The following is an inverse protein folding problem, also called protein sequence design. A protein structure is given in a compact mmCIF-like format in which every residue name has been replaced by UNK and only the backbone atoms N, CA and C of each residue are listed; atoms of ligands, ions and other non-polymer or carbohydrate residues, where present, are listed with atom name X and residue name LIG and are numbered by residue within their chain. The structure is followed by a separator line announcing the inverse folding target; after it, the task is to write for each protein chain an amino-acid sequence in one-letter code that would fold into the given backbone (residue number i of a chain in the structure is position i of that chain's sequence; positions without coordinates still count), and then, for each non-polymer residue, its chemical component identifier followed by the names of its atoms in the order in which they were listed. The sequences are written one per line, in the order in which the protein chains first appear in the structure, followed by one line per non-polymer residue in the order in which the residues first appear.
data_IF_523903191941
#
_entry.id   IF_523903191941
#
_cell.length_a   1.000
_cell.length_b   1.000
_cell.length_c   1.000
_cell.angle_alpha   90.00
_cell.angle_beta   90.00
_cell.angle_gamma   90.00
#
_symmetry.space_group_name_H-M   'P 1'
#
loop_
_entity.id
_entity.type
_entity.pdbx_description
1 polymer ?
#
# COMPACT_ATOMS: atom_id res chain seq x y z
N UNK A 1 -22.79 -2.15 -43.89
CA UNK A 1 -23.77 -2.66 -43.24
C UNK A 1 -23.16 -3.41 -41.90
N UNK A 2 -23.70 -3.12 -40.27
CA UNK A 2 -23.65 -3.71 -39.64
C UNK A 2 -24.81 -4.45 -39.32
N UNK A 3 -24.40 -5.97 -39.11
CA UNK A 3 -25.19 -6.69 -38.38
C UNK A 3 -25.34 -6.52 -37.04
N UNK A 4 -26.17 -6.12 -36.82
CA UNK A 4 -26.93 -5.95 -34.79
C UNK A 4 -27.27 -7.18 -35.03
N UNK A 5 -26.63 -8.38 -34.18
CA UNK A 5 -27.52 -9.42 -33.71
C UNK A 5 -28.09 -9.00 -32.69
N UNK A 6 -29.47 -9.66 -32.88
CA UNK A 6 -30.68 -9.31 -31.64
C UNK A 6 -30.20 -10.75 -30.92
N UNK A 7 -29.79 -10.60 -29.55
CA UNK A 7 -29.93 -11.36 -28.65
C UNK A 7 -31.02 -12.41 -28.58
N UNK A 8 -30.21 -13.94 -29.18
CA UNK A 8 -31.44 -14.97 -29.39
C UNK A 8 -32.81 -15.13 -28.00
N UNK A 9 -33.82 -15.01 -28.05
CA UNK A 9 -35.29 -15.34 -27.18
C UNK A 9 -35.02 -16.02 -26.25
N UNK A 10 -34.02 -17.18 -26.02
CA UNK A 10 -34.00 -18.86 -25.58
C UNK A 10 -33.08 -18.00 -24.55
N UNK A 11 -32.02 -17.05 -24.41
CA UNK A 11 -31.42 -16.29 -23.02
C UNK A 11 -32.03 -15.75 -22.24
N UNK A 12 -32.76 -15.48 -22.09
CA UNK A 12 -33.71 -14.29 -20.99
C UNK A 12 -34.54 -15.88 -20.24
N UNK A 13 -34.80 -17.27 -20.94
CA UNK A 13 -35.25 -18.01 -20.06
C UNK A 13 -34.42 -19.45 -19.29
N UNK A 14 -33.53 -19.19 -19.66
CA UNK A 14 -32.55 -20.11 -18.64
C UNK A 14 -32.54 -20.19 -17.88
N UNK A 15 -32.24 -18.45 -16.90
CA UNK A 15 -31.84 -18.66 -15.17
C UNK A 15 -33.67 -18.88 -14.68
N UNK A 16 -34.81 -18.81 -15.04
CA UNK A 16 -35.95 -19.01 -14.64
C UNK A 16 -35.97 -20.69 -14.83
N UNK A 17 -35.43 -21.35 -15.77
CA UNK A 17 -35.65 -22.94 -15.78
C UNK A 17 -34.68 -23.24 -14.99
N UNK A 18 -33.39 -22.82 -14.64
CA UNK A 18 -32.54 -23.09 -13.26
C UNK A 18 -33.50 -23.41 -12.38
N UNK A 19 -33.81 -21.92 -11.88
CA UNK A 19 -33.98 -21.73 -10.54
C UNK A 19 -35.68 -22.85 -10.34
N UNK A 20 -36.34 -22.81 -11.10
CA UNK A 20 -37.21 -24.08 -11.19
C UNK A 20 -36.40 -25.38 -10.91
N UNK A 21 -35.94 -25.73 -11.46
CA UNK A 21 -35.57 -27.37 -11.87
C UNK A 21 -34.38 -27.44 -10.02
N UNK A 22 -33.84 -26.72 -9.56
CA UNK A 22 -33.14 -26.45 -8.66
C UNK A 22 -33.92 -26.40 -7.10
N UNK A 23 -35.03 -25.86 -7.72
CA UNK A 23 -36.15 -25.83 -5.96
C UNK A 23 -36.60 -27.44 -6.02
N UNK A 24 -37.33 -27.71 -7.61
CA UNK A 24 -37.88 -28.79 -7.42
C UNK A 24 -36.37 -29.95 -6.85
N UNK A 25 -35.76 -30.24 -7.08
CA UNK A 25 -35.06 -31.06 -6.72
C UNK A 25 -34.13 -31.27 -5.25
N UNK A 26 -34.28 -29.89 -4.69
CA UNK A 26 -34.03 -29.26 -2.70
C UNK A 26 -35.53 -30.08 -1.97
N UNK A 27 -36.87 -30.27 -2.55
CA UNK A 27 -37.45 -30.78 -2.44
C UNK A 27 -37.88 -32.37 -2.09
N UNK A 28 -37.35 -32.60 -3.27
CA UNK A 28 -37.09 -34.04 -3.38
C UNK A 28 -35.79 -34.44 -2.42
N UNK A 29 -34.84 -34.13 -2.51
CA UNK A 29 -33.74 -34.82 -1.38
C UNK A 29 -34.25 -34.43 -0.20
N UNK A 30 -34.86 -33.24 0.44
CA UNK A 30 -35.79 -33.07 1.99
C UNK A 30 -36.42 -34.50 1.99
N UNK A 31 -37.06 -34.70 1.06
CA UNK A 31 -37.91 -36.15 1.09
C UNK A 31 -37.78 -37.38 1.47
N UNK A 32 -36.51 -37.20 0.90
CA UNK A 32 -35.79 -38.91 1.16
C UNK A 32 -34.84 -38.65 1.64
N UNK A 33 -33.89 -37.65 1.74
CA UNK A 33 -33.02 -37.91 3.29
C UNK A 33 -32.96 -36.63 4.48
N UNK A 34 -34.12 -36.20 4.19
CA UNK A 34 -34.22 -34.99 5.43
C UNK A 34 -33.05 -34.27 5.02
N UNK A 35 -33.15 -33.36 6.80
CA UNK A 35 -32.30 -32.20 7.38
C UNK A 35 -30.82 -32.12 6.39
N UNK A 36 -30.04 -33.33 6.90
CA UNK A 36 -29.03 -33.84 6.65
C UNK A 36 -28.77 -33.72 5.06
N UNK A 37 -29.84 -34.35 3.87
CA UNK A 37 -29.67 -34.27 2.90
C UNK A 37 -29.17 -32.96 2.26
N UNK A 38 -30.52 -32.03 2.66
CA UNK A 38 -30.31 -30.71 2.37
C UNK A 38 -29.56 -29.69 2.55
N UNK A 39 -28.83 -29.99 3.79
CA UNK A 39 -27.54 -29.45 4.42
C UNK A 39 -26.48 -29.37 3.56
N UNK A 40 -26.00 -30.56 3.01
CA UNK A 40 -25.03 -31.69 1.64
C UNK A 40 -25.41 -30.71 0.33
N UNK A 41 -26.22 -30.55 -0.16
CA UNK A 41 -27.26 -30.15 -1.17
C UNK A 41 -27.00 -28.36 -1.70
N UNK A 42 -27.77 -27.76 -0.62
CA UNK A 42 -27.26 -26.51 -0.15
C UNK A 42 -25.12 -26.17 -0.22
N UNK A 43 -24.94 -27.05 0.35
CA UNK A 43 -23.09 -27.04 0.28
C UNK A 43 -22.70 -26.71 -0.85
N UNK A 44 -22.90 -28.12 -1.83
CA UNK A 44 -22.81 -27.91 -2.97
C UNK A 44 -22.89 -27.14 -4.30
N UNK A 45 -24.88 -26.69 -3.96
CA UNK A 45 -24.66 -25.42 -4.69
C UNK A 45 -23.80 -24.04 -4.31
N UNK A 46 -24.10 -23.70 -3.49
CA UNK A 46 -22.64 -23.17 -3.14
C UNK A 46 -21.36 -23.03 -3.34
N UNK A 47 -20.90 -24.20 -3.34
CA UNK A 47 -19.37 -24.53 -3.74
C UNK A 47 -19.52 -24.37 -5.08
N UNK A 48 -20.43 -24.73 -5.67
CA UNK A 48 -20.17 -24.70 -7.26
C UNK A 48 -20.79 -22.77 -7.62
N UNK A 49 -21.48 -22.07 -6.86
CA UNK A 49 -22.04 -20.75 -7.28
C UNK A 49 -20.67 -20.22 -7.01
N UNK A 50 -19.34 -19.92 -6.04
CA UNK A 50 -18.52 -19.57 -5.91
C UNK A 50 -17.33 -19.91 -6.78
N UNK A 51 -17.42 -21.24 -6.80
CA UNK A 51 -16.18 -21.44 -8.34
C UNK A 51 -17.11 -20.99 -9.69
N UNK A 52 -18.26 -20.34 -10.30
CA UNK A 52 -18.86 -20.11 -11.46
C UNK A 52 -18.17 -18.67 -11.18
N UNK A 53 -18.39 -18.03 -10.24
CA UNK A 53 -18.38 -16.73 -9.65
C UNK A 53 -16.65 -16.59 -9.92
N UNK A 54 -15.69 -17.11 -9.20
CA UNK A 54 -14.12 -16.84 -9.41
C UNK A 54 -13.86 -17.32 -10.58
N UNK A 55 -14.47 -18.14 -11.70
CA UNK A 55 -14.44 -18.95 -13.24
C UNK A 55 -14.69 -17.23 -13.31
N UNK A 56 -15.85 -16.48 -13.25
CA UNK A 56 -16.49 -16.36 -13.88
C UNK A 56 -15.60 -14.59 -13.92
N UNK A 57 -14.78 -13.93 -12.91
CA UNK A 57 -13.92 -12.71 -12.61
C UNK A 57 -12.45 -12.80 -12.87
N UNK A 58 -11.75 -14.96 -13.04
CA UNK A 58 -10.77 -14.87 -14.04
C UNK A 58 -11.47 -14.51 -15.55
N UNK A 59 -12.24 -15.35 -15.76
CA UNK A 59 -12.38 -14.98 -17.29
C UNK A 59 -12.66 -13.34 -17.85
N UNK A 60 -13.32 -12.51 -16.58
CA UNK A 60 -13.77 -11.10 -16.95
C UNK A 60 -12.16 -10.66 -16.85
N UNK A 61 -11.39 -11.08 -15.94
CA UNK A 61 -9.68 -10.43 -15.89
C UNK A 61 -8.95 -11.38 -17.48
N UNK A 62 -9.23 -12.15 -18.06
CA UNK A 62 -8.76 -12.34 -19.21
C UNK A 62 -9.34 -11.43 -20.24
N UNK A 63 -10.65 -10.90 -20.22
CA UNK A 63 -11.12 -10.56 -21.73
C UNK A 63 -10.25 -8.76 -21.41
N UNK A 64 -10.36 -8.09 -20.17
CA UNK A 64 -9.68 -7.29 -20.01
C UNK A 64 -8.47 -7.23 -20.50
N UNK A 65 -7.51 -8.15 -20.86
CA UNK A 65 -6.13 -8.69 -21.34
C UNK A 65 -6.35 -8.65 -23.22
N UNK A 66 -7.73 -8.92 -23.96
CA UNK A 66 -7.91 -9.64 -24.72
C UNK A 66 -8.23 -8.03 -25.79
N UNK A 67 -7.99 -6.91 -25.37
CA UNK A 67 -7.86 -5.66 -26.57
C UNK A 67 -6.79 -6.22 -27.12
N UNK A 68 -6.52 -6.98 -27.74
CA UNK A 68 -5.47 -7.07 -28.24
C UNK A 68 -5.12 -6.36 -30.18
N UNK A 69 -5.44 -5.29 -30.04
CA UNK A 69 -4.98 -4.45 -31.43
C UNK A 69 -3.67 -3.70 -30.89
N UNK A 70 -2.49 -4.18 -31.95
CA UNK A 70 -1.74 -3.21 -30.99
C UNK A 70 -1.46 -1.74 -31.35
N UNK A 71 -2.66 -1.46 -31.74
CA UNK A 71 -2.42 0.00 -32.30
C UNK A 71 -3.71 0.69 -30.93
N UNK A 72 -4.72 -0.15 -30.00
CA UNK A 72 -5.67 0.08 -29.47
C UNK A 72 -4.75 0.99 -28.09
N UNK A 73 -3.63 0.56 -27.52
CA UNK A 73 -2.83 1.30 -26.53
C UNK A 73 -2.03 2.61 -26.77
N UNK A 74 -1.55 2.95 -28.02
CA UNK A 74 -1.28 4.56 -27.99
C UNK A 74 -2.39 5.16 -28.07
N UNK A 75 -3.71 4.77 -28.61
CA UNK A 75 -4.68 5.60 -28.14
C UNK A 75 -5.64 5.84 -26.95
N UNK A 76 -5.08 4.77 -26.29
CA UNK A 76 -5.84 4.87 -25.01
C UNK A 76 -5.13 5.83 -23.93
N UNK A 77 -3.18 5.89 -23.60
CA UNK A 77 -3.09 6.57 -23.40
C UNK A 77 -2.53 8.08 -24.18
N UNK A 78 -2.78 7.87 -25.49
CA UNK A 78 -2.55 9.65 -26.08
C UNK A 78 -3.46 10.97 -25.26
N UNK A 79 -4.67 10.97 -24.16
CA UNK A 79 -5.13 11.26 -23.48
C UNK A 79 -4.10 12.48 -22.39
N UNK A 80 -3.09 11.69 -21.84
CA UNK A 80 -2.51 11.66 -21.57
C UNK A 80 -0.74 12.07 -21.61
N UNK A 81 -0.43 13.48 -22.40
CA UNK A 81 0.85 13.48 -23.07
C UNK A 81 2.05 13.51 -22.25
N UNK A 82 2.62 13.45 -20.84
CA UNK A 82 3.33 12.96 -20.54
C UNK A 82 4.08 11.82 -20.63
N UNK A 83 2.91 11.04 -20.05
CA UNK A 83 2.63 9.58 -20.54
C UNK A 83 2.68 8.72 -21.66
N UNK A 84 2.29 9.47 -22.52
CA UNK A 84 2.35 9.71 -24.41
C UNK A 84 3.41 9.31 -24.76
N UNK A 85 4.86 10.92 -24.50
CA UNK A 85 5.69 10.97 -25.03
C UNK A 85 6.82 9.63 -24.21
N UNK A 86 6.53 9.34 -22.92
CA UNK A 86 7.55 8.44 -22.53
C UNK A 86 7.22 7.02 -22.68
N UNK A 87 5.71 6.68 -23.26
CA UNK A 87 5.50 5.60 -24.46
C UNK A 87 6.59 5.40 -25.59
N UNK A 88 6.41 6.69 -26.47
CA UNK A 88 7.29 6.53 -27.68
C UNK A 88 8.76 6.37 -27.40
N UNK A 89 9.12 7.10 -26.23
CA UNK A 89 10.48 6.66 -26.10
C UNK A 89 11.04 5.18 -25.54
N UNK A 90 10.37 4.73 -25.24
CA UNK A 90 10.09 3.22 -24.86
C UNK A 90 10.54 2.63 -25.98
N UNK A 91 9.08 2.80 -26.54
CA UNK A 91 8.91 1.98 -28.20
C UNK A 91 9.81 2.12 -28.99
N UNK A 92 10.58 3.55 -29.19
CA UNK A 92 11.27 3.58 -29.97
C UNK A 92 12.81 3.10 -29.84
N UNK A 93 13.27 2.74 -28.25
CA UNK A 93 14.43 2.22 -27.81
C UNK A 93 14.30 0.93 -27.96
N UNK A 94 12.84 0.05 -27.64
CA UNK A 94 12.80 -1.37 -27.93
C UNK A 94 13.12 -1.88 -29.31
N UNK A 95 12.24 -0.81 -30.53
CA UNK A 95 12.83 -0.80 -31.42
C UNK A 95 14.02 -1.16 -32.11
N UNK A 96 15.14 -0.17 -31.66
CA UNK A 96 16.65 -0.03 -31.39
C UNK A 96 17.35 -1.81 -30.95
N UNK A 97 16.79 -1.73 -29.96
CA UNK A 97 17.13 -2.82 -29.41
C UNK A 97 17.22 -4.36 -30.20
N UNK A 98 16.04 -4.17 -30.86
CA UNK A 98 15.45 -5.41 -31.90
C UNK A 98 16.70 -5.24 -33.07
N UNK A 99 17.43 -4.79 -33.85
CA UNK A 99 18.19 -4.17 -34.71
C UNK A 99 19.50 -4.95 -34.47
N UNK A 100 20.08 -5.35 -33.02
CA UNK A 100 21.09 -5.61 -33.17
C UNK A 100 21.03 -7.33 -33.01
N UNK A 101 22.16 -7.87 -33.69
CA UNK A 101 21.96 -9.42 -33.98
C UNK A 101 22.22 -9.94 -33.25
N UNK A 102 22.87 -9.74 -32.30
CA UNK A 102 23.73 -10.76 -31.49
C UNK A 102 23.37 -10.86 -30.01
N UNK A 103 23.01 -12.48 -30.30
CA UNK A 103 22.76 -13.07 -29.46
C UNK A 103 22.96 -13.34 -27.75
N UNK A 104 24.12 -12.79 -27.25
CA UNK A 104 24.58 -12.82 -26.04
C UNK A 104 23.96 -11.15 -25.70
N UNK A 105 24.13 -10.48 -26.34
CA UNK A 105 23.28 -9.07 -26.09
C UNK A 105 21.80 -9.37 -26.13
N UNK A 106 21.20 -9.63 -27.06
CA UNK A 106 19.68 -10.00 -27.23
C UNK A 106 19.33 -11.04 -25.83
N UNK A 107 20.17 -11.78 -25.28
CA UNK A 107 19.25 -12.78 -24.11
C UNK A 107 19.59 -11.61 -22.93
N UNK A 108 21.01 -10.75 -22.60
CA UNK A 108 20.68 -9.74 -21.26
C UNK A 108 19.63 -8.68 -21.50
N UNK A 109 19.66 -8.31 -22.86
CA UNK A 109 18.97 -6.82 -23.26
C UNK A 109 17.33 -7.57 -22.62
N UNK A 110 16.86 -8.84 -23.00
CA UNK A 110 15.77 -9.65 -22.87
C UNK A 110 15.80 -9.24 -20.80
N UNK A 111 16.70 -10.06 -20.59
CA UNK A 111 16.48 -10.01 -19.15
C UNK A 111 16.06 -8.56 -18.47
N UNK A 112 17.02 -7.15 -19.08
CA UNK A 112 16.76 -6.14 -18.00
C UNK A 112 15.46 -5.60 -18.52
N UNK A 113 14.81 -5.62 -19.99
CA UNK A 113 13.21 -5.28 -19.97
C UNK A 113 12.44 -5.86 -19.05
N UNK A 114 12.40 -7.59 -19.14
CA UNK A 114 12.00 -7.89 -17.85
C UNK A 114 11.94 -7.49 -16.75
N UNK A 115 13.29 -7.51 -16.39
CA UNK A 115 12.90 -5.94 -14.96
C UNK A 115 12.25 -5.02 -15.10
N UNK A 116 12.66 -4.30 -15.93
CA UNK A 116 11.66 -2.83 -16.19
C UNK A 116 10.27 -2.69 -16.57
N UNK A 117 9.88 -4.13 -17.24
CA UNK A 117 8.44 -4.40 -17.01
C UNK A 117 8.05 -4.49 -15.36
N UNK A 118 8.82 -5.56 -14.77
CA UNK A 118 8.07 -5.98 -13.38
C UNK A 118 7.97 -4.27 -12.53
N UNK A 119 8.89 -3.14 -13.01
CA UNK A 119 9.02 -2.24 -11.69
C UNK A 119 8.09 -1.23 -12.42
N UNK A 120 7.68 -1.45 -13.97
CA UNK A 120 6.76 -0.52 -14.45
C UNK A 120 4.86 -1.22 -14.03
N UNK A 121 4.87 -2.29 -13.53
CA UNK A 121 4.02 -2.88 -13.18
C UNK A 121 3.60 -2.31 -11.13
N UNK A 122 4.34 -2.43 -11.19
CA UNK A 122 4.50 -1.81 -9.53
C UNK A 122 4.32 0.00 -9.31
N UNK A 123 4.82 0.76 -10.33
CA UNK A 123 4.56 1.54 -10.53
C UNK A 123 3.08 1.56 -10.95
N UNK A 124 2.16 1.16 -11.92
CA UNK A 124 0.95 1.10 -12.55
C UNK A 124 0.12 0.51 -11.39
N UNK A 125 0.12 -0.28 -10.27
CA UNK A 125 -0.36 -0.27 -9.43
C UNK A 125 -0.28 0.47 -8.46
N UNK A 126 0.31 1.67 -8.31
CA UNK A 126 0.25 2.76 -7.22
C UNK A 126 1.40 2.75 -6.54
N UNK A 127 2.53 1.77 -6.88
CA UNK A 127 3.79 1.32 -5.62
C UNK A 127 5.15 2.27 -6.57
N UNK A 128 5.10 3.11 -5.54
CA UNK A 128 6.72 3.69 -6.41
C UNK A 128 7.84 2.60 -4.97
N UNK A 129 8.89 2.55 -5.78
CA UNK A 129 9.76 1.81 -5.18
C UNK A 129 11.31 2.58 -5.32
N UNK A 130 11.68 3.05 -3.46
CA UNK A 130 12.88 3.42 -4.32
C UNK A 130 14.07 2.82 -3.23
N UNK A 131 15.22 2.74 -4.01
CA UNK A 131 16.57 1.91 -3.33
C UNK A 131 17.57 3.10 -3.05
N UNK A 132 17.40 2.90 -1.50
CA UNK A 132 18.60 3.72 -0.37
C UNK A 132 17.84 5.21 0.11
N UNK A 133 18.24 6.13 0.09
CA UNK A 133 18.22 7.03 1.26
C UNK A 133 17.67 8.23 0.84
N UNK A 134 18.30 8.55 -0.65
CA UNK A 134 17.82 10.02 -0.97
C UNK A 134 16.74 10.27 -2.09
N UNK A 135 16.49 9.74 -3.32
CA UNK A 135 15.50 9.69 -3.98
C UNK A 135 13.89 10.63 -3.73
N UNK A 136 13.73 9.43 -2.47
CA UNK A 136 12.20 9.34 -2.18
C UNK A 136 11.99 10.63 -1.40
N UNK A 137 12.96 11.44 -0.84
CA UNK A 137 12.74 12.76 -0.19
C UNK A 137 12.28 14.08 -1.09
N UNK A 138 12.44 13.64 -2.10
CA UNK A 138 11.57 14.72 -3.06
C UNK A 138 10.52 14.73 -3.16
N UNK A 139 10.09 13.29 -3.27
CA UNK A 139 8.28 13.23 -3.00
C UNK A 139 7.64 13.02 -1.88
N UNK A 140 8.29 12.97 -0.78
CA UNK A 140 8.42 12.97 0.78
C UNK A 140 8.35 14.97 0.85
N UNK A 141 8.47 15.90 0.66
CA UNK A 141 8.66 17.07 1.00
C UNK A 141 7.75 17.46 -0.08
N UNK A 142 7.57 16.73 -1.48
CA UNK A 142 6.21 17.40 -2.08
C UNK A 142 5.13 17.09 -1.72
N UNK A 143 4.77 15.69 -1.18
CA UNK A 143 3.59 14.93 -0.51
C UNK A 143 3.09 15.86 0.62
N UNK A 144 4.33 16.06 1.59
CA UNK A 144 3.88 17.05 3.08
C UNK A 144 3.65 18.55 2.66
N UNK A 145 3.93 19.05 1.53
CA UNK A 145 3.36 20.17 0.85
C UNK A 145 2.21 20.29 0.00
N UNK A 146 1.87 19.32 -0.55
CA UNK A 146 0.55 19.03 -1.09
C UNK A 146 -0.56 19.82 -0.23
N UNK A 147 -1.43 20.39 -0.97
CA UNK A 147 -2.77 21.14 -0.98
C UNK A 147 -3.69 19.93 -0.51
N UNK A 148 -3.97 19.02 -0.56
CA UNK A 148 -4.52 18.02 -0.54
C UNK A 148 -4.36 17.14 0.98
N UNK A 149 -3.30 17.41 1.50
CA UNK A 149 -2.31 16.25 2.98
C UNK A 149 -2.70 17.61 3.99
N UNK A 150 -3.33 17.74 4.74
CA UNK A 150 -3.57 18.09 5.84
C UNK A 150 -3.26 17.46 6.89
N UNK A 151 -3.68 16.32 7.35
CA UNK A 151 -3.00 15.69 8.60
C UNK A 151 -1.69 14.83 7.98
N UNK A 152 -0.59 14.60 8.99
CA UNK A 152 0.59 13.63 8.32
C UNK A 152 0.83 12.72 9.70
N UNK A 153 0.26 11.12 9.64
CA UNK A 153 0.44 10.32 10.64
C UNK A 153 1.49 9.48 10.25
N UNK A 154 2.85 9.82 11.40
CA UNK A 154 4.20 8.87 11.28
C UNK A 154 4.61 8.08 12.60
N UNK A 155 5.07 7.01 12.03
CA UNK A 155 5.49 5.91 12.92
C UNK A 155 6.53 6.32 12.76
N UNK A 156 7.68 6.84 13.80
CA UNK A 156 9.01 6.28 13.75
C UNK A 156 9.82 5.27 15.14
N UNK A 157 9.91 4.11 14.35
CA UNK A 157 10.82 2.83 15.05
C UNK A 157 12.17 3.70 15.35
N UNK A 158 12.60 3.71 16.37
CA UNK A 158 14.21 4.06 17.37
C UNK A 158 14.79 2.98 17.63
N UNK A 159 15.31 2.40 17.17
CA UNK A 159 15.65 1.05 17.52
C UNK A 159 17.59 1.65 18.33
N UNK A 160 18.39 2.84 17.95
CA UNK A 160 18.70 3.40 18.10
C UNK A 160 18.87 4.64 18.49
N UNK A 161 19.65 5.13 19.54
CA UNK A 161 20.18 6.34 20.33
C UNK A 161 20.25 7.66 18.96
N UNK A 162 20.70 7.24 18.10
CA UNK A 162 20.97 8.27 16.61
C UNK A 162 20.43 8.02 15.47
N UNK A 163 18.92 7.58 15.60
CA UNK A 163 17.90 7.25 14.22
C UNK A 163 17.90 8.25 14.00
N UNK A 164 17.64 9.61 14.22
CA UNK A 164 17.54 11.11 13.38
C UNK A 164 18.41 11.93 12.82
N UNK A 165 19.72 11.64 13.40
CA UNK A 165 20.89 12.22 13.82
C UNK A 165 21.72 12.02 12.05
N UNK A 166 21.28 11.16 10.97
CA UNK A 166 21.67 11.18 9.98
C UNK A 166 21.59 12.38 9.24
N UNK A 167 22.30 12.49 8.25
CA UNK A 167 21.92 14.42 7.22
C UNK A 167 20.13 14.08 6.70
N UNK A 168 19.76 13.03 6.53
CA UNK A 168 18.32 12.24 5.84
C UNK A 168 17.29 12.82 7.09
N UNK A 169 17.96 12.15 8.22
CA UNK A 169 16.89 12.20 9.75
C UNK A 169 16.71 14.14 10.18
N UNK A 170 17.84 14.44 10.09
CA UNK A 170 17.98 15.90 10.29
C UNK A 170 16.80 16.65 9.31
N UNK A 171 17.00 16.10 8.09
CA UNK A 171 16.64 17.28 6.93
C UNK A 171 14.83 17.12 7.27
N UNK A 172 14.87 16.08 7.32
CA UNK A 172 12.91 15.46 7.76
C UNK A 172 12.12 15.65 8.67
N UNK A 173 13.36 16.30 9.53
CA UNK A 173 13.16 16.89 11.41
C UNK A 173 12.69 18.06 11.10
N UNK A 174 13.68 19.14 10.21
CA UNK A 174 13.65 20.40 9.73
C UNK A 174 12.21 20.56 9.19
N UNK A 175 12.24 19.66 8.17
CA UNK A 175 11.04 20.21 7.25
C UNK A 175 9.52 20.07 7.87
N UNK A 176 9.15 19.07 8.67
CA UNK A 176 8.33 18.80 9.96
C UNK A 176 7.54 19.62 10.47
N UNK A 177 8.99 20.46 10.99
CA UNK A 177 8.85 21.62 12.12
C UNK A 177 8.40 23.06 11.26
N UNK A 178 9.23 22.81 10.50
CA UNK A 178 9.01 24.20 9.56
C UNK A 178 7.36 24.35 9.00
N UNK A 179 7.04 23.14 8.84
CA UNK A 179 5.67 23.54 8.19
C UNK A 179 4.61 23.21 9.09
N UNK A 180 4.38 22.73 10.22
CA UNK A 180 3.90 22.50 11.19
C UNK A 180 4.07 24.23 11.95
N UNK A 181 4.84 24.93 12.38
CA UNK A 181 5.13 26.14 12.27
C UNK A 181 4.55 27.21 11.22
N UNK A 182 4.57 26.98 9.80
CA UNK A 182 3.69 27.68 8.79
C UNK A 182 2.45 27.50 8.95
N UNK A 183 1.79 26.86 9.97
CA UNK A 183 0.77 26.30 9.67
C UNK A 183 0.13 25.26 8.33
N UNK A 184 0.97 24.85 7.70
CA UNK A 184 0.36 24.27 6.67
C UNK A 184 0.13 22.63 6.43
N UNK A 185 0.82 21.99 8.02
CA UNK A 185 0.71 20.67 7.78
C UNK A 185 0.71 20.55 9.63
N UNK A 186 -0.49 19.42 10.03
CA UNK A 186 -1.26 18.99 11.08
C UNK A 186 -0.05 17.72 11.30
N UNK A 187 0.99 17.16 12.40
CA UNK A 187 1.65 16.32 12.35
C UNK A 187 0.80 14.94 13.70
N UNK A 188 0.63 14.12 13.61
CA UNK A 188 0.64 13.09 14.85
C UNK A 188 1.74 12.19 14.71
N UNK A 189 2.38 11.80 15.47
CA UNK A 189 3.10 10.92 15.83
C UNK A 189 3.70 9.77 16.77
N UNK A 190 3.69 8.62 16.64
CA UNK A 190 4.06 7.75 17.44
C UNK A 190 5.61 6.90 17.39
N UNK A 191 6.31 7.46 18.52
CA UNK A 191 7.38 7.03 18.30
C UNK A 191 7.66 5.61 19.53
N UNK A 192 8.06 4.72 18.79
CA UNK A 192 8.25 2.90 19.06
C UNK A 192 9.71 3.39 19.64
N UNK A 193 10.26 2.97 20.84
CA UNK A 193 11.61 3.21 21.61
C UNK A 193 11.64 2.26 21.99
N UNK A 194 13.22 1.31 21.59
CA UNK A 194 13.58 0.38 21.90
C UNK A 194 14.25 0.53 23.98
N UNK A 195 13.38 -0.71 24.14
CA UNK A 195 13.77 -0.86 26.01
C UNK A 195 15.37 0.01 26.24
N UNK A 196 16.64 -0.34 25.37
CA UNK A 196 17.49 0.19 26.11
C UNK A 196 17.45 2.20 25.64
N UNK A 197 16.65 2.22 24.81
CA UNK A 197 16.44 4.13 24.99
C UNK A 197 14.79 4.05 25.71
N UNK A 198 13.88 3.61 25.84
CA UNK A 198 13.52 3.75 27.24
C UNK A 198 13.15 2.43 27.60
N UNK A 199 14.19 2.80 29.09
CA UNK A 199 14.20 2.12 30.32
C UNK A 199 13.05 1.41 30.88
N UNK A 200 12.27 0.22 31.22
CA UNK A 200 11.29 0.29 32.01
C UNK A 200 10.86 1.07 33.17
N UNK A 201 11.76 1.04 33.99
CA UNK A 201 11.80 1.63 35.17
C UNK A 201 12.08 3.11 35.42
N UNK A 202 12.64 3.78 33.83
CA UNK A 202 12.57 5.32 33.45
C UNK A 202 11.36 5.77 33.14
N UNK A 203 10.72 6.66 33.68
CA UNK A 203 9.29 7.61 33.24
C UNK A 203 9.44 8.09 31.80
N UNK A 204 10.86 8.79 31.53
CA UNK A 204 11.04 9.09 30.28
C UNK A 204 12.38 8.63 29.28
N UNK A 205 12.32 8.80 27.52
CA UNK A 205 13.14 8.13 27.27
C UNK A 205 14.44 9.16 27.47
N UNK A 206 15.85 8.11 27.54
CA UNK A 206 17.03 9.00 27.26
C UNK A 206 17.18 10.01 26.40
N UNK A 207 18.83 10.83 26.65
CA UNK A 207 19.28 11.38 25.87
C UNK A 207 19.67 10.13 24.13
N UNK A 208 20.02 10.88 23.32
CA UNK A 208 19.84 12.12 22.62
C UNK A 208 18.18 12.27 22.20
N UNK A 209 17.36 11.36 22.50
CA UNK A 209 16.46 10.96 21.62
C UNK A 209 14.74 11.52 22.42
N UNK A 210 15.45 11.79 23.90
CA UNK A 210 14.40 13.43 24.84
C UNK A 210 13.96 14.40 24.38
N UNK A 211 15.46 14.87 23.67
CA UNK A 211 16.05 16.08 23.13
C UNK A 211 14.73 16.44 21.87
N UNK A 212 14.86 15.45 20.75
CA UNK A 212 14.20 15.36 19.97
C UNK A 212 12.77 15.18 20.05
N UNK A 213 12.64 14.54 20.35
CA UNK A 213 10.97 14.53 21.25
C UNK A 213 10.54 15.63 21.36
N UNK A 214 11.27 16.29 22.84
CA UNK A 214 10.78 17.60 23.09
C UNK A 214 10.95 18.65 21.98
N UNK A 215 11.55 18.58 21.31
CA UNK A 215 11.80 19.43 20.11
C UNK A 215 10.29 19.67 19.11
N UNK A 216 10.45 18.69 18.73
CA UNK A 216 8.73 18.04 18.00
C UNK A 216 7.54 18.42 18.93
N UNK A 217 7.43 18.06 19.82
CA UNK A 217 6.19 18.52 20.77
C UNK A 217 5.99 19.59 21.14
N UNK A 218 7.22 21.02 21.47
CA UNK A 218 7.11 21.83 21.84
C UNK A 218 6.85 23.14 20.30
N UNK A 219 7.11 22.45 19.19
CA UNK A 219 6.61 22.94 17.90
C UNK A 219 5.04 22.86 17.36
N UNK A 220 4.64 21.87 18.66
CA UNK A 220 3.14 21.57 18.01
C UNK A 220 2.48 20.14 17.57
N UNK A 221 3.38 19.71 17.31
CA UNK A 221 3.30 17.94 17.06
C UNK A 221 2.76 16.95 18.12
N UNK A 222 1.63 16.41 17.80
CA UNK A 222 1.31 15.57 19.06
C UNK A 222 2.16 14.11 19.11
N UNK A 223 2.46 13.89 20.00
CA UNK A 223 3.49 12.89 20.34
C UNK A 223 2.89 12.19 21.45
N UNK A 224 2.98 10.61 20.92
CA UNK A 224 2.44 9.31 21.68
C UNK A 224 3.76 8.24 21.78
N UNK A 225 4.04 7.85 22.70
CA UNK A 225 5.18 6.83 22.80
C UNK A 225 4.71 5.46 23.36
N UNK A 226 5.18 4.91 23.04
CA UNK A 226 5.17 3.42 22.78
C UNK A 226 6.53 2.52 23.36
N UNK A 227 7.02 1.67 24.03
CA UNK A 227 8.17 0.88 24.54
C UNK A 227 7.84 -0.14 23.52
N UNK A 228 8.99 -0.37 22.83
CA UNK A 228 8.72 -1.90 22.17
C UNK A 228 8.48 -3.30 22.62
N UNK A 229 9.08 -3.44 24.17
CA UNK A 229 8.60 -4.34 24.91
C UNK A 229 7.04 -4.57 25.46
N UNK A 230 6.58 -3.47 25.20
CA UNK A 230 5.01 -3.56 25.29
C UNK A 230 3.83 -3.99 24.32
N UNK A 231 4.64 -3.90 22.83
CA UNK A 231 3.78 -4.55 21.67
C UNK A 231 4.66 -5.69 21.44
N UNK A 232 5.55 -6.34 22.09
CA UNK A 232 6.17 -7.34 21.65
C UNK A 232 5.63 -8.75 20.45
N UNK A 233 4.26 -8.94 21.19
CA UNK A 233 3.50 -9.77 20.83
C UNK A 233 2.47 -9.69 19.53
N UNK A 234 2.57 -8.02 19.52
CA UNK A 234 2.48 -7.60 17.67
C UNK A 234 3.19 -7.40 16.78
N UNK A 235 4.32 -8.40 16.45
CA UNK A 235 5.34 -7.93 15.72
C UNK A 235 4.83 -6.94 14.42
N UNK A 236 3.65 -6.94 13.83
CA UNK A 236 3.19 -6.50 12.55
C UNK A 236 2.98 -4.90 12.80
N UNK A 237 2.68 -4.33 14.02
CA UNK A 237 3.06 -3.12 14.30
C UNK A 237 3.69 -2.56 14.10
N UNK A 238 5.24 -3.23 14.84
CA UNK A 238 6.62 -2.57 14.66
C UNK A 238 6.93 -2.20 13.26
N UNK A 239 7.53 -1.07 12.49
CA UNK A 239 8.21 -0.54 11.48
C UNK A 239 7.55 1.40 11.29
N UNK A 240 8.43 1.40 10.59
CA UNK A 240 8.59 3.03 10.50
C UNK A 240 7.93 3.41 8.92
N UNK A 241 6.60 3.92 9.01
CA UNK A 241 5.77 4.40 8.24
C UNK A 241 5.03 5.81 8.41
N UNK A 242 4.58 5.91 7.50
CA UNK A 242 3.77 7.17 7.12
C UNK A 242 2.74 7.73 6.31
N UNK A 243 1.59 7.82 7.29
CA UNK A 243 0.24 8.18 6.43
C UNK A 243 0.24 9.65 5.74
N UNK A 244 -0.07 10.03 4.64
CA UNK A 244 -0.36 11.08 4.21
C UNK A 244 -1.45 11.53 4.07
N UNK A 245 -2.49 11.88 4.61
CA UNK A 245 -3.98 11.42 4.99
C UNK A 245 -4.59 10.38 4.09
N UNK A 246 -5.33 10.58 3.25
CA UNK A 246 -6.10 10.08 2.66
C UNK A 246 -5.23 9.39 0.92
N UNK A 247 -3.89 9.44 0.61
CA UNK A 247 -3.39 9.96 -0.39
C UNK A 247 -2.57 8.83 -0.50
N UNK A 248 -1.22 8.45 0.45
CA UNK A 248 -0.51 7.84 0.69
C UNK A 248 0.05 7.02 1.63
N UNK A 249 0.53 6.15 1.49
CA UNK A 249 1.50 4.96 2.73
C UNK A 249 3.19 5.13 2.25
N UNK A 250 3.59 5.81 2.88
CA UNK A 250 5.38 5.78 2.96
C UNK A 250 5.78 4.87 4.08
N UNK A 251 6.26 3.50 3.34
CA UNK A 251 7.11 2.58 4.76
C UNK A 251 8.54 2.38 4.06
N UNK A 252 9.57 2.61 5.40
CA UNK A 252 10.96 2.18 5.24
C UNK A 252 11.41 1.21 5.79
N UNK A 253 12.13 0.77 4.77
CA UNK A 253 12.68 -0.81 5.48
C UNK A 253 14.12 0.00 5.98
N UNK A 254 14.22 -0.59 6.97
CA UNK A 254 15.77 -0.57 7.49
C UNK A 254 16.56 -1.54 7.63
N UNK A 255 17.75 -1.67 7.29
CA UNK A 255 18.79 -2.91 8.10
C UNK A 255 18.78 -2.43 9.38
N UNK A 256 20.26 -4.10 9.89
CA UNK A 256 20.36 -4.00 11.08
C UNK A 256 21.13 -2.79 12.12
N UNK A 257 21.61 -1.65 11.06
CA UNK A 257 22.32 -0.71 11.58
C UNK A 257 21.06 0.82 11.33
N UNK A 258 20.05 0.64 11.05
CA UNK A 258 19.41 1.74 11.16
C UNK A 258 19.28 2.30 9.74
N UNK A 259 19.71 1.89 8.75
CA UNK A 259 19.60 2.80 7.62
C UNK A 259 18.81 2.44 6.44
N UNK A 260 17.84 3.44 5.87
CA UNK A 260 16.97 2.83 4.91
C UNK A 260 17.95 1.97 3.57
N UNK A 261 17.72 0.66 3.44
CA UNK A 261 17.66 -0.33 2.44
C UNK A 261 16.27 0.23 1.40
N UNK A 262 15.37 0.47 1.85
CA UNK A 262 14.15 0.48 0.50
C UNK A 262 13.18 1.30 1.47
N UNK A 263 12.64 2.53 0.55
CA UNK A 263 11.32 2.82 0.67
C UNK A 263 10.61 2.62 -0.11
N UNK A 264 8.77 2.24 -0.02
CA UNK A 264 7.82 1.95 -0.57
C UNK A 264 6.91 3.02 -0.74
N UNK A 265 6.72 3.53 -1.41
CA UNK A 265 5.06 5.17 -1.28
C UNK A 265 4.16 4.21 -2.31
N UNK A 266 3.25 4.13 -1.86
CA UNK A 266 1.97 3.37 -2.06
C UNK A 266 0.59 4.36 -2.22
N UNK A 267 -0.05 4.32 -3.37
CA UNK A 267 -1.00 5.54 -3.43
C UNK A 267 -2.60 4.72 -3.48
N UNK A 268 -2.49 3.17 -3.37
CA UNK A 268 -3.37 3.19 -3.36
C UNK A 268 -4.46 3.03 -2.23
N UNK A 269 -5.80 2.86 -1.70
CA UNK A 269 -6.35 2.66 -0.64
C UNK A 269 -6.92 1.87 0.03
N UNK A 270 -6.19 0.82 -0.34
CA UNK A 270 -6.49 -0.78 0.56
C UNK A 270 -5.18 -0.46 1.72
N UNK A 271 -3.83 -0.04 0.59
CA UNK A 271 -2.74 0.44 1.59
C UNK A 271 -3.08 1.60 2.83
N UNK A 272 -3.05 2.54 2.66
CA UNK A 272 -4.24 3.41 3.50
C UNK A 272 -4.78 2.73 4.43
N UNK A 273 -5.62 2.77 4.18
CA UNK A 273 -6.92 1.36 5.03
C UNK A 273 -6.04 1.11 5.81
N UNK A 274 -5.03 0.15 5.66
CA UNK A 274 -4.44 -1.38 6.23
C UNK A 274 -3.37 -0.06 7.22
N UNK A 275 -3.07 0.70 6.77
CA UNK A 275 -1.84 1.48 7.64
C UNK A 275 -2.68 2.24 8.67
N UNK A 276 -3.64 2.67 8.47
CA UNK A 276 -4.85 3.16 9.37
C UNK A 276 -5.15 2.42 10.11
N UNK A 277 -5.43 1.38 9.83
CA UNK A 277 -6.01 0.26 11.02
C UNK A 277 -5.09 0.30 11.95
N UNK A 278 -3.45 -0.32 11.31
CA UNK A 278 -2.40 -0.66 12.43
C UNK A 278 -2.03 0.77 13.04
N UNK A 279 -2.23 2.00 12.56
CA UNK A 279 -2.27 3.22 13.32
C UNK A 279 -2.85 2.91 14.57
N UNK A 280 -4.41 2.75 14.37
CA UNK A 280 -5.29 3.01 15.40
C UNK A 280 -4.91 1.44 16.65
N UNK A 281 -4.39 0.73 15.73
CA UNK A 281 -4.29 -0.59 16.99
C UNK A 281 -2.88 -0.33 17.84
N UNK A 282 -1.73 0.49 17.26
CA UNK A 282 -0.11 0.76 18.06
C UNK A 282 -1.17 2.09 18.86
N UNK A 283 -2.12 2.71 18.93
CA UNK A 283 -2.24 3.88 19.35
C UNK A 283 -2.91 3.35 20.44
N UNK A 284 -3.78 2.51 20.76
CA UNK A 284 -4.29 1.77 22.20
C UNK A 284 -2.46 1.28 22.85
N UNK A 285 -1.71 1.13 22.70
CA UNK A 285 -0.60 0.71 23.50
C UNK A 285 0.38 2.19 23.48
N UNK A 286 -0.11 3.43 23.33
CA UNK A 286 0.79 4.40 23.41
C UNK A 286 0.20 5.54 24.28
N UNK A 287 1.27 5.87 24.63
CA UNK A 287 0.94 7.26 25.77
C UNK A 287 1.14 8.61 24.88
N UNK A 288 0.20 9.43 25.56
CA UNK A 288 0.58 10.92 25.08
C UNK A 288 1.64 11.27 26.09
N UNK A 289 3.01 12.09 24.96
CA UNK A 289 4.05 12.54 26.19
C UNK A 289 3.60 13.51 26.78
N UNK A 290 2.45 14.32 26.82
CA UNK A 290 2.02 15.31 27.81
C UNK A 290 1.67 14.70 28.98
N UNK A 291 1.29 13.53 28.63
CA UNK A 291 0.47 12.61 30.16
C UNK A 291 2.12 12.22 30.99
N UNK A 292 2.87 12.41 30.45
CA UNK A 292 4.52 11.53 31.12
C UNK A 292 5.05 12.96 31.70
N UNK A 293 5.10 14.32 31.15
CA UNK A 293 5.27 15.27 31.61
C UNK A 293 4.61 15.79 32.79
N UNK A 294 3.34 15.59 32.93
CA UNK A 294 2.51 15.86 33.85
C UNK A 294 2.53 14.80 35.11
N UNK A 295 2.75 13.88 34.81
CA UNK A 295 2.92 13.01 35.83
C UNK A 295 4.37 13.06 36.33
N UNK A 296 4.92 14.23 36.28
CA UNK A 296 6.27 15.16 37.16
C UNK A 296 6.19 16.25 37.49
N UNK A 297 4.74 16.88 37.68
CA UNK A 297 4.98 17.56 38.72
C UNK A 297 3.76 17.29 39.72
#
# INVERSE_FOLDING_TARGET
MRSTNKPSQTSRWLPYAVSIATTGLAFAVYQTAGLGGLTLYIAVLLSLGLGLLTLHESSARRQLRSSDHPLDLPFSIAHDEDIFEQYEEIARALKDISKIPDPVFREAALQQIVAIKSSLQQVAAGTLVFEGTESWRIIYEALLRSRHVFLYRSVAWAKSDQYWQDEPGKQSTQLNLRLVDEQVLNIERIVILDDSIWPVDQLLPMEPLLSWIEAHHRHGIWIKLVRESTIASEPDLMGDFGIYGSHAVGEQILNERCRTIRFYLRFNLDAVEEAEKRWKRLAIFAKAYQDLLDSRR
#
